data_IF_548309227572
#
_entry.id   IF_548309227572
#
_cell.length_a   1.000
_cell.length_b   1.000
_cell.length_c   1.000
_cell.angle_alpha   90.00
_cell.angle_beta   90.00
_cell.angle_gamma   90.00
#
_symmetry.space_group_name_H-M   'P 1'
#
loop_
_entity.id
_entity.type
_entity.pdbx_description
1 polymer ?
#
# COMPACT_ATOMS: atom_id res chain seq x y z
N UNK A 1 15.89 59.72 6.06
CA UNK A 1 17.27 58.77 6.36
C UNK A 1 16.34 57.82 7.10
N UNK A 2 15.64 56.55 6.75
CA UNK A 2 15.78 55.70 5.96
C UNK A 2 14.71 54.53 6.19
N UNK A 3 13.89 53.85 4.91
CA UNK A 3 13.34 52.81 5.04
C UNK A 3 14.37 51.74 5.46
N UNK A 4 13.19 50.54 6.26
CA UNK A 4 14.13 49.13 6.55
C UNK A 4 12.50 48.11 6.63
N UNK A 5 12.39 47.89 5.05
CA UNK A 5 11.52 46.52 4.26
C UNK A 5 11.76 45.57 5.09
N UNK A 6 11.77 44.58 5.67
CA UNK A 6 12.04 43.39 5.61
C UNK A 6 11.61 42.72 4.36
N UNK A 7 12.05 42.09 3.24
CA UNK A 7 11.96 41.31 2.42
C UNK A 7 11.66 39.73 2.97
N UNK A 8 10.79 38.90 2.79
CA UNK A 8 10.66 37.56 2.20
C UNK A 8 10.99 37.31 1.31
N UNK A 9 12.01 36.05 0.96
CA UNK A 9 12.71 35.40 0.44
C UNK A 9 12.42 34.02 0.13
N UNK A 10 11.80 33.45 -0.82
CA UNK A 10 10.88 31.84 -0.84
C UNK A 10 12.41 31.34 -0.25
N UNK A 11 12.39 30.08 0.54
CA UNK A 11 13.50 28.88 1.22
C UNK A 11 13.18 28.18 0.35
N UNK A 12 13.96 27.86 -0.66
CA UNK A 12 13.63 26.50 -1.28
C UNK A 12 13.92 25.13 -0.46
N UNK A 13 12.93 24.37 -0.33
CA UNK A 13 12.52 23.20 0.03
C UNK A 13 13.52 22.12 -0.90
N UNK A 14 15.00 21.97 -0.43
CA UNK A 14 15.47 20.39 -0.58
C UNK A 14 14.71 19.36 -0.27
N UNK A 15 13.67 19.05 -0.70
CA UNK A 15 12.89 17.79 -0.43
C UNK A 15 14.13 16.79 -0.15
N UNK A 16 14.90 16.05 0.38
CA UNK A 16 15.28 14.66 0.47
C UNK A 16 14.56 13.97 0.13
N UNK A 17 14.59 12.71 -0.69
CA UNK A 17 13.79 11.50 -1.02
C UNK A 17 14.04 10.74 0.32
N UNK A 18 13.04 10.95 0.92
CA UNK A 18 12.34 10.03 1.79
C UNK A 18 11.26 9.05 0.83
N UNK A 19 11.81 7.61 0.62
CA UNK A 19 11.00 6.87 0.30
C UNK A 19 9.39 7.07 0.69
N UNK A 20 8.30 7.60 -0.34
CA UNK A 20 7.45 7.83 -0.25
C UNK A 20 6.21 6.67 -1.01
N UNK A 21 6.72 5.70 -0.71
CA UNK A 21 5.72 4.47 -1.58
C UNK A 21 4.27 4.73 -0.93
N UNK A 22 3.74 5.58 -0.77
CA UNK A 22 2.22 5.50 -1.05
C UNK A 22 1.81 4.75 -1.74
N UNK A 23 1.43 3.79 -1.10
CA UNK A 23 0.49 2.72 -2.30
C UNK A 23 -0.78 3.44 -2.79
N UNK A 24 -1.17 4.31 -3.68
CA UNK A 24 -2.22 4.66 -4.33
C UNK A 24 -3.11 3.37 -4.15
N UNK A 25 -4.65 3.28 -3.95
CA UNK A 25 -5.76 3.20 -4.60
C UNK A 25 -6.15 2.74 -5.62
N UNK A 26 -5.23 1.96 -6.46
CA UNK A 26 -5.52 1.42 -7.66
C UNK A 26 -6.54 0.87 -8.18
N UNK A 27 -7.77 1.16 -8.98
CA UNK A 27 -8.46 0.60 -9.23
C UNK A 27 -8.10 -0.20 -10.80
N UNK A 28 -6.95 -0.93 -10.20
CA UNK A 28 -6.52 -1.90 -11.61
C UNK A 28 -7.49 -2.98 -12.32
N UNK A 29 -8.67 -2.94 -11.86
CA UNK A 29 -9.58 -4.19 -12.01
C UNK A 29 -10.76 -3.87 -13.13
N UNK A 30 -10.34 -3.02 -14.27
CA UNK A 30 -11.68 -2.39 -15.58
C UNK A 30 -10.48 -3.05 -16.74
N UNK A 31 -9.45 -2.07 -16.57
CA UNK A 31 -8.64 -1.95 -17.99
C UNK A 31 -8.10 -3.51 -19.01
N UNK A 32 -7.71 -4.26 -18.10
CA UNK A 32 -7.31 -5.79 -18.36
C UNK A 32 -8.27 -7.01 -18.94
N UNK A 33 -9.39 -6.84 -18.44
CA UNK A 33 -10.40 -7.48 -18.85
C UNK A 33 -11.20 -7.15 -20.26
N UNK A 34 -10.89 -6.37 -20.61
CA UNK A 34 -12.08 -5.72 -21.67
C UNK A 34 -13.68 -5.10 -21.44
N UNK A 35 -13.79 -5.11 -19.98
CA UNK A 35 -15.11 -4.91 -19.29
C UNK A 35 -15.68 -3.48 -19.02
N UNK A 36 -14.96 -2.21 -19.85
CA UNK A 36 -15.71 -0.93 -20.13
C UNK A 36 -16.52 -1.37 -21.14
N UNK A 37 -17.99 -0.86 -20.80
CA UNK A 37 -18.51 -0.23 -22.40
C UNK A 37 -18.14 0.61 -22.89
N UNK A 38 -18.22 0.47 -24.17
CA UNK A 38 -17.89 1.31 -25.25
C UNK A 38 -18.80 2.22 -25.36
N UNK A 39 -18.63 3.62 -25.15
CA UNK A 39 -19.40 4.76 -24.74
C UNK A 39 -20.52 4.54 -25.75
N UNK A 40 -22.00 4.38 -25.58
CA UNK A 40 -23.62 4.92 -26.28
C UNK A 40 -23.21 6.24 -26.49
N UNK A 41 -23.41 6.68 -27.36
CA UNK A 41 -23.99 8.17 -28.05
C UNK A 41 -25.18 8.88 -26.99
N UNK A 42 -24.81 10.19 -26.67
CA UNK A 42 -25.42 10.78 -25.68
C UNK A 42 -27.05 10.76 -26.16
N UNK A 43 -27.72 10.19 -25.63
CA UNK A 43 -28.96 10.28 -25.67
C UNK A 43 -29.36 10.82 -24.77
N UNK A 44 -30.75 11.63 -24.22
CA UNK A 44 -31.25 12.92 -23.12
C UNK A 44 -32.05 11.69 -22.00
N UNK A 45 -30.52 11.24 -20.91
CA UNK A 45 -31.67 11.17 -19.47
C UNK A 45 -31.19 11.77 -18.75
N UNK A 46 -32.51 11.55 -17.53
CA UNK A 46 -32.97 12.80 -16.46
C UNK A 46 -31.85 13.32 -15.60
N UNK A 47 -31.89 14.38 -15.77
CA UNK A 47 -31.06 15.12 -14.53
C UNK A 47 -31.06 14.93 -13.41
N UNK A 48 -29.98 13.85 -12.32
CA UNK A 48 -30.50 13.87 -11.13
C UNK A 48 -29.24 14.99 -10.58
N UNK A 49 -29.35 15.94 -9.64
CA UNK A 49 -29.05 16.87 -8.66
C UNK A 49 -27.88 16.43 -8.56
N UNK A 50 -26.24 16.57 -8.84
CA UNK A 50 -25.28 16.36 -8.27
C UNK A 50 -24.90 16.89 -6.93
N UNK A 51 -24.52 16.21 -6.00
CA UNK A 51 -24.08 16.91 -4.65
C UNK A 51 -22.31 17.18 -4.81
N UNK A 52 -22.27 18.56 -5.45
CA UNK A 52 -20.77 19.11 -5.72
C UNK A 52 -19.47 18.60 -4.74
N UNK A 53 -18.53 17.39 -4.88
CA UNK A 53 -17.59 17.17 -3.91
C UNK A 53 -16.61 18.62 -4.33
N UNK A 54 -16.03 19.11 -3.62
CA UNK A 54 -15.17 20.61 -3.88
C UNK A 54 -13.81 20.58 -4.15
N UNK A 55 -13.78 19.14 -4.51
CA UNK A 55 -12.49 19.41 -5.32
C UNK A 55 -12.28 19.31 -7.25
N UNK A 56 -12.27 20.54 -7.54
CA UNK A 56 -12.00 20.35 -9.03
C UNK A 56 -11.08 18.99 -9.99
N UNK A 57 -11.62 18.31 -10.26
CA UNK A 57 -11.14 16.81 -11.20
C UNK A 57 -9.96 17.81 -11.90
N UNK A 58 -8.59 17.12 -11.74
CA UNK A 58 -7.31 17.63 -12.48
C UNK A 58 -7.82 17.38 -13.53
N UNK A 59 -7.33 18.71 -14.62
CA UNK A 59 -7.91 18.85 -16.25
C UNK A 59 -6.72 17.69 -17.00
N UNK A 60 -7.53 16.73 -17.31
CA UNK A 60 -6.63 16.05 -17.94
C UNK A 60 -6.04 16.09 -18.89
N UNK A 61 -6.47 16.87 -19.60
CA UNK A 61 -6.34 17.31 -21.13
C UNK A 61 -5.25 18.47 -21.06
N UNK A 62 -5.52 19.13 -19.99
CA UNK A 62 -4.12 20.26 -19.80
C UNK A 62 -2.76 19.06 -19.34
N UNK A 63 -3.01 18.30 -18.43
CA UNK A 63 -1.89 17.11 -18.30
C UNK A 63 -1.31 16.71 -19.28
N UNK A 64 -2.23 16.52 -20.58
CA UNK A 64 -1.93 15.47 -21.96
C UNK A 64 -1.41 16.32 -22.87
N UNK A 65 -1.93 18.10 -22.75
CA UNK A 65 -1.52 18.81 -24.11
C UNK A 65 -0.14 18.76 -23.57
N UNK A 66 0.37 19.55 -22.14
CA UNK A 66 1.54 19.94 -21.74
C UNK A 66 2.37 18.54 -21.70
N UNK A 67 2.09 17.52 -21.39
CA UNK A 67 3.15 16.03 -22.15
C UNK A 67 3.00 16.18 -23.37
N UNK A 68 2.32 16.14 -24.51
CA UNK A 68 2.49 16.55 -25.88
C UNK A 68 3.32 17.37 -26.03
N UNK A 69 2.82 18.73 -25.78
CA UNK A 69 3.42 20.05 -26.13
C UNK A 69 5.65 19.63 -25.33
N UNK A 70 5.97 18.68 -24.60
CA UNK A 70 6.80 18.78 -24.17
C UNK A 70 7.55 17.46 -25.09
N UNK A 71 6.72 16.19 -25.00
CA UNK A 71 7.36 15.57 -26.03
C UNK A 71 7.83 15.92 -27.47
N UNK A 72 7.06 16.85 -28.24
CA UNK A 72 7.01 17.44 -29.62
C UNK A 72 8.54 18.39 -29.37
N UNK A 73 8.65 18.86 -27.84
CA UNK A 73 9.98 19.74 -28.04
C UNK A 73 10.80 19.04 -27.06
N UNK A 74 11.20 17.87 -27.20
CA UNK A 74 11.95 16.75 -26.99
C UNK A 74 12.69 17.05 -25.29
N UNK A 75 11.70 17.56 -24.48
CA UNK A 75 11.41 17.95 -23.18
C UNK A 75 11.34 16.48 -22.51
N UNK A 76 11.54 16.71 -21.08
CA UNK A 76 11.12 15.59 -19.91
C UNK A 76 9.45 15.20 -19.66
N UNK A 77 8.31 14.61 -20.86
CA UNK A 77 7.00 14.30 -20.28
C UNK A 77 6.62 14.25 -19.13
N UNK A 78 7.11 13.74 -18.44
CA UNK A 78 7.43 13.66 -16.71
C UNK A 78 6.95 14.98 -15.81
N UNK A 79 8.24 15.70 -16.23
CA UNK A 79 8.59 17.05 -15.16
C UNK A 79 7.29 18.02 -15.98
N UNK A 80 7.10 17.68 -17.07
CA UNK A 80 5.91 18.76 -17.40
C UNK A 80 4.52 18.58 -16.92
N UNK A 81 4.13 16.98 -17.02
CA UNK A 81 2.90 16.52 -16.23
C UNK A 81 2.99 16.46 -14.78
N UNK A 82 3.86 16.70 -14.22
CA UNK A 82 4.02 16.48 -12.72
C UNK A 82 3.92 18.10 -12.41
N UNK A 83 4.54 19.20 -13.35
CA UNK A 83 4.32 20.73 -12.98
C UNK A 83 2.50 21.10 -12.95
N UNK A 84 2.05 20.31 -13.70
CA UNK A 84 0.62 20.63 -13.91
C UNK A 84 0.17 19.52 -13.01
N UNK A 85 -0.32 18.78 -12.48
CA UNK A 85 -0.42 17.76 -11.33
C UNK A 85 0.03 18.50 -10.03
N UNK A 86 0.96 19.28 -9.93
CA UNK A 86 1.99 19.91 -8.83
C UNK A 86 0.89 21.64 -8.18
N UNK A 87 0.01 21.89 -9.60
CA UNK A 87 -0.62 23.21 -9.35
C UNK A 87 -2.03 22.58 -9.20
N UNK A 88 -3.39 21.29 -9.57
CA UNK A 88 -3.99 21.30 -9.86
C UNK A 88 -4.96 21.10 -8.18
N UNK A 89 -4.06 20.64 -7.21
CA UNK A 89 -4.13 20.81 -5.57
C UNK A 89 -4.50 19.10 -5.17
N UNK A 90 -4.77 17.91 -6.37
CA UNK A 90 -4.82 17.14 -5.97
C UNK A 90 -3.72 17.11 -5.06
N UNK A 91 -3.74 16.11 -3.94
CA UNK A 91 -3.12 15.88 -2.90
C UNK A 91 -2.55 14.44 -3.25
N UNK A 92 -3.13 13.49 -4.11
CA UNK A 92 -2.23 11.98 -4.20
C UNK A 92 -1.96 11.90 -5.89
N UNK A 93 -2.11 13.03 -6.48
CA UNK A 93 -1.99 13.03 -8.08
C UNK A 93 -0.29 12.84 -7.63
N UNK A 94 -0.24 11.87 -8.68
CA UNK A 94 1.36 11.09 -9.24
C UNK A 94 1.79 10.78 -10.55
N UNK A 95 2.88 11.60 -10.59
CA UNK A 95 3.15 11.12 -12.13
C UNK A 95 4.62 10.23 -12.48
N UNK A 96 4.73 8.99 -13.51
CA UNK A 96 5.52 8.40 -12.98
C UNK A 96 6.24 8.34 -14.13
N UNK A 97 7.77 8.14 -14.57
CA UNK A 97 8.03 7.73 -15.77
C UNK A 97 7.59 5.93 -15.96
N UNK A 98 8.19 5.71 -16.98
CA UNK A 98 7.78 4.33 -17.72
C UNK A 98 8.18 3.27 -16.81
N UNK A 99 9.62 3.60 -16.23
CA UNK A 99 10.00 2.22 -15.27
C UNK A 99 9.79 2.29 -13.83
N UNK A 100 9.80 3.72 -13.42
CA UNK A 100 8.85 4.30 -12.37
C UNK A 100 7.68 3.85 -12.23
N UNK A 101 6.59 3.37 -13.55
CA UNK A 101 5.12 2.68 -12.81
C UNK A 101 5.06 1.45 -13.22
N UNK A 102 6.93 0.74 -13.85
CA UNK A 102 6.90 -0.59 -13.19
C UNK A 102 6.74 -1.03 -12.45
N UNK A 103 7.74 -0.27 -11.59
CA UNK A 103 8.43 -1.06 -10.46
C UNK A 103 7.31 -0.94 -9.59
N UNK A 104 6.51 0.44 -9.43
CA UNK A 104 5.11 0.42 -9.08
C UNK A 104 4.36 -1.08 -9.34
N UNK A 105 3.94 -1.21 -10.90
CA UNK A 105 3.08 -2.09 -10.55
C UNK A 105 3.77 -3.97 -10.46
N UNK A 106 5.03 -3.60 -10.02
CA UNK A 106 5.87 -4.76 -9.26
C UNK A 106 5.27 -4.80 -8.37
N UNK A 107 4.75 -3.88 -7.57
CA UNK A 107 4.84 -3.68 -6.20
C UNK A 107 3.72 -3.98 -5.78
N UNK A 108 2.46 -3.69 -6.64
CA UNK A 108 1.05 -3.98 -6.73
C UNK A 108 1.12 -5.70 -6.99
N UNK A 109 1.80 -6.33 -7.37
CA UNK A 109 1.86 -7.65 -8.01
C UNK A 109 2.81 -8.10 -6.63
N UNK A 110 3.10 -7.95 -5.65
CA UNK A 110 3.53 -8.34 -4.23
C UNK A 110 4.72 -9.10 -5.06
N UNK A 111 5.84 -7.92 -5.88
CA UNK A 111 7.07 -8.63 -6.00
C UNK A 111 8.01 -7.55 -6.36
N UNK A 112 9.53 -7.80 -6.15
CA UNK A 112 10.18 -6.40 -6.30
C UNK A 112 11.43 -7.18 -6.77
N UNK A 113 12.23 -6.36 -7.11
CA UNK A 113 13.52 -6.83 -7.43
C UNK A 113 14.79 -6.56 -6.46
N UNK A 114 15.32 -7.05 -6.33
CA UNK A 114 16.22 -7.49 -5.03
C UNK A 114 17.13 -9.00 -4.84
N UNK A 115 18.30 -8.53 -3.62
CA UNK A 115 18.66 -9.61 -3.36
C UNK A 115 18.15 -10.47 -1.94
N UNK A 116 17.03 -10.47 -1.57
CA UNK A 116 16.43 -10.98 -0.71
C UNK A 116 16.64 -11.20 0.66
N UNK A 117 17.30 -9.87 1.17
CA UNK A 117 17.63 -9.73 2.70
C UNK A 117 16.51 -8.30 2.80
N UNK A 118 16.33 -8.59 4.15
CA UNK A 118 16.15 -7.02 5.05
C UNK A 118 17.04 -6.57 5.83
N UNK A 119 17.02 -5.53 6.25
CA UNK A 119 18.34 -4.67 7.20
C UNK A 119 17.61 -3.86 8.10
N UNK A 120 18.12 -3.90 9.26
CA UNK A 120 17.84 -3.05 10.71
C UNK A 120 19.36 -2.77 11.06
N UNK A 121 19.18 -1.43 11.81
CA UNK A 121 20.08 -0.84 12.53
C UNK A 121 19.72 -1.58 14.08
N UNK A 122 20.98 -1.97 14.41
CA UNK A 122 21.22 -2.16 15.89
C UNK A 122 21.27 -0.88 16.57
N UNK A 123 20.97 -1.04 18.30
CA UNK A 123 20.99 -0.06 19.25
C UNK A 123 22.68 0.21 19.46
N UNK A 124 23.62 -0.53 18.84
CA UNK A 124 25.04 0.06 18.83
C UNK A 124 25.12 1.02 17.53
N UNK A 125 24.40 0.88 17.00
CA UNK A 125 24.45 1.88 15.42
C UNK A 125 25.06 0.96 13.94
N UNK A 126 24.59 -0.57 14.19
CA UNK A 126 25.23 -0.99 13.38
C UNK A 126 24.53 -1.64 12.45
N UNK A 127 24.56 -2.05 10.86
CA UNK A 127 23.05 -2.09 10.19
C UNK A 127 23.69 -3.77 10.01
N UNK A 128 22.41 -4.67 10.68
CA UNK A 128 22.44 -6.17 10.61
C UNK A 128 21.27 -6.63 9.40
N UNK A 129 21.40 -7.77 9.01
CA UNK A 129 20.39 -8.57 8.25
C UNK A 129 19.51 -8.85 8.97
N UNK A 130 18.15 -8.77 8.87
CA UNK A 130 16.65 -9.11 9.76
C UNK A 130 16.29 -9.83 9.70
N UNK A 131 16.15 -10.23 8.15
CA UNK A 131 15.52 -11.56 7.73
C UNK A 131 16.11 -11.88 6.27
N UNK A 132 16.03 -13.24 5.54
CA UNK A 132 16.47 -13.41 4.89
C UNK A 132 15.32 -13.99 3.91
N UNK A 133 15.10 -14.07 2.58
CA UNK A 133 14.48 -14.42 1.89
C UNK A 133 14.53 -16.25 1.39
N UNK A 134 14.00 -17.19 1.91
CA UNK A 134 14.43 -18.28 1.67
C UNK A 134 14.34 -18.72 0.66
N UNK A 135 15.59 -19.39 -0.25
CA UNK A 135 15.84 -19.49 -1.72
C UNK A 135 16.01 -18.74 -2.22
N UNK A 136 15.88 -17.42 -1.61
CA UNK A 136 16.55 -16.07 -2.53
C UNK A 136 17.89 -16.32 -2.35
N UNK A 137 18.55 -14.65 -3.49
CA UNK A 137 20.19 -14.77 -3.96
C UNK A 137 20.70 -14.84 -2.19
N UNK A 138 20.40 -14.02 -1.43
CA UNK A 138 21.12 -13.98 -0.35
C UNK A 138 21.27 -15.13 0.65
N UNK A 139 20.05 -15.91 0.77
CA UNK A 139 19.82 -17.63 1.16
C UNK A 139 20.73 -18.40 0.61
N UNK A 140 20.65 -18.55 -0.81
CA UNK A 140 21.65 -19.81 -1.54
C UNK A 140 23.27 -19.09 -1.10
N UNK A 141 23.43 -18.18 -0.58
CA UNK A 141 24.66 -17.50 -0.47
C UNK A 141 25.58 -17.65 0.75
N UNK A 142 24.18 -18.25 1.61
CA UNK A 142 24.34 -18.69 3.18
C UNK A 142 24.63 -17.48 3.97
N UNK A 143 23.87 -16.55 4.02
CA UNK A 143 23.50 -15.28 4.22
C UNK A 143 22.71 -15.51 5.50
N UNK A 144 22.50 -15.61 6.82
CA UNK A 144 21.82 -15.65 7.72
C UNK A 144 21.54 -14.05 8.51
N UNK A 145 20.15 -14.00 9.06
CA UNK A 145 19.73 -13.11 10.35
C UNK A 145 21.15 -12.98 11.47
N UNK A 146 21.40 -11.56 11.74
CA UNK A 146 22.14 -11.69 12.74
C UNK A 146 23.77 -11.14 11.67
N UNK A 147 23.94 -11.44 10.30
CA UNK A 147 25.19 -11.10 9.92
C UNK A 147 25.08 -9.13 9.48
N UNK A 148 26.43 -8.55 9.93
CA UNK A 148 26.68 -7.21 9.95
C UNK A 148 27.00 -7.14 8.95
N UNK A 149 26.18 -5.89 7.96
CA UNK A 149 26.67 -5.42 6.42
C UNK A 149 27.11 -4.44 6.92
N UNK A 150 28.46 -4.40 6.11
CA UNK A 150 29.67 -3.49 6.31
C UNK A 150 30.02 -2.94 4.94
N UNK A 151 30.11 -3.38 4.35
CA UNK A 151 30.04 -2.43 2.60
C UNK A 151 28.75 -2.82 1.50
N UNK A 152 28.48 -2.15 0.47
CA UNK A 152 27.98 -1.97 -0.51
C UNK A 152 28.72 -1.75 -1.77
N UNK A 153 29.10 -2.36 -3.14
CA UNK A 153 30.38 -2.39 -4.15
C UNK A 153 31.22 -1.42 -3.53
N UNK A 154 32.11 -2.25 -2.69
CA UNK A 154 33.54 -1.53 -1.87
C UNK A 154 33.10 -0.27 -1.06
N UNK A 155 32.06 0.21 -1.23
CA UNK A 155 31.62 1.68 -0.39
C UNK A 155 30.94 1.29 1.16
N UNK A 156 31.47 2.37 2.42
CA UNK A 156 31.12 1.90 4.00
C UNK A 156 29.33 1.96 3.77
N UNK A 157 29.08 1.23 4.05
CA UNK A 157 27.74 2.12 5.11
C UNK A 157 27.92 2.88 5.79
N UNK A 158 28.28 2.50 6.99
CA UNK A 158 28.65 3.77 7.88
C UNK A 158 27.23 3.81 8.35
N UNK A 159 26.74 5.43 8.51
CA UNK A 159 25.68 6.26 9.31
C UNK A 159 24.74 6.26 7.97
N UNK A 160 24.80 5.63 7.09
CA UNK A 160 23.69 5.76 6.17
C UNK A 160 22.19 5.22 6.48
N UNK A 161 21.22 5.89 6.68
CA UNK A 161 19.39 5.04 7.04
C UNK A 161 19.44 3.90 6.19
N UNK A 162 19.02 3.46 6.84
CA UNK A 162 18.55 1.79 7.00
C UNK A 162 17.79 1.96 5.72
N UNK A 163 16.85 2.64 5.06
CA UNK A 163 16.00 2.94 3.97
C UNK A 163 16.85 2.90 2.68
N UNK A 164 17.92 3.65 2.60
CA UNK A 164 19.41 4.16 1.76
C UNK A 164 19.72 2.53 1.28
N UNK A 165 20.09 2.10 2.53
CA UNK A 165 20.75 0.62 2.38
C UNK A 165 20.15 -0.76 1.34
N UNK A 166 18.64 -0.26 1.66
CA UNK A 166 17.96 -1.38 1.44
C UNK A 166 17.79 -0.86 -0.28
N UNK A 167 17.56 0.30 0.15
CA UNK A 167 17.31 0.73 -1.94
C UNK A 167 18.69 0.73 -2.53
N UNK A 168 19.72 0.41 -1.99
CA UNK A 168 21.20 0.34 -2.49
C UNK A 168 20.66 -1.32 -3.07
N UNK A 169 20.12 -2.31 -2.41
CA UNK A 169 20.65 -3.70 -2.39
C UNK A 169 19.23 -3.83 -3.47
N UNK A 170 18.09 -3.25 -3.50
CA UNK A 170 17.03 -3.42 -4.37
C UNK A 170 17.82 -3.05 -5.99
N UNK A 171 18.66 -2.04 -5.89
CA UNK A 171 19.30 -1.01 -6.96
C UNK A 171 18.46 0.51 -7.13
N UNK A 172 18.00 0.35 -6.88
CA UNK A 172 16.68 1.92 -6.52
C UNK A 172 17.95 2.86 -7.17
N UNK A 173 17.16 3.83 -8.30
CA UNK A 173 17.77 4.95 -8.22
C UNK A 173 19.54 4.79 -9.07
N UNK A 174 19.98 3.38 -9.14
CA UNK A 174 21.21 3.27 -9.97
C UNK A 174 21.41 3.01 -11.02
N UNK A 175 20.13 2.74 -11.99
CA UNK A 175 20.14 1.94 -13.20
C UNK A 175 20.04 0.33 -13.11
N UNK A 176 20.21 0.07 -11.85
CA UNK A 176 20.11 -1.59 -11.99
C UNK A 176 18.84 -2.43 -12.24
N UNK A 177 18.65 -3.28 -12.52
CA UNK A 177 18.07 -4.08 -12.94
C UNK A 177 17.72 -5.65 -12.31
N UNK A 178 16.67 -6.40 -12.34
CA UNK A 178 16.99 -7.97 -12.35
C UNK A 178 18.06 -8.36 -12.93
N UNK A 179 18.94 -9.18 -12.84
CA UNK A 179 20.58 -9.94 -13.09
C UNK A 179 21.50 -9.17 -13.14
N UNK A 180 21.24 -7.90 -12.60
CA UNK A 180 22.23 -7.08 -12.11
C UNK A 180 23.02 -6.90 -11.27
N UNK A 181 24.47 -7.16 -10.73
CA UNK A 181 25.22 -7.58 -9.51
C UNK A 181 24.96 -6.46 -8.14
N UNK A 182 25.94 -6.78 -7.16
CA UNK A 182 26.39 -6.55 -5.82
C UNK A 182 26.72 -6.79 -5.06
N UNK A 183 27.94 -6.31 -4.87
CA UNK A 183 28.85 -7.13 -3.67
C UNK A 183 28.87 -6.47 -2.68
N UNK A 184 28.62 -7.01 -1.65
CA UNK A 184 28.18 -6.96 0.03
C UNK A 184 29.49 -7.74 0.90
N UNK A 185 30.18 -6.62 1.49
CA UNK A 185 30.83 -6.94 2.40
C UNK A 185 30.49 -7.32 4.33
N UNK A 186 30.62 -8.32 4.68
CA UNK A 186 29.35 -9.47 5.85
C UNK A 186 30.28 -9.31 6.57
N UNK A 187 29.91 -9.62 7.76
CA UNK A 187 30.84 -9.75 9.18
C UNK A 187 29.74 -10.74 9.82
N UNK A 188 30.53 -11.77 10.62
CA UNK A 188 29.74 -12.82 11.42
C UNK A 188 30.75 -13.54 12.40
N UNK A 189 30.57 -13.13 13.59
CA UNK A 189 31.32 -14.01 14.55
C UNK A 189 33.02 -13.35 14.13
N UNK A 190 33.15 -11.94 14.20
CA UNK A 190 34.81 -11.77 13.75
C UNK A 190 35.12 -12.08 12.39
N UNK A 191 34.63 -13.22 11.90
CA UNK A 191 35.13 -13.35 10.64
C UNK A 191 34.31 -12.64 9.31
N UNK A 192 35.56 -11.87 8.27
CA UNK A 192 34.84 -10.97 7.25
C UNK A 192 34.61 -11.14 5.94
N UNK A 193 34.10 -11.35 5.19
CA UNK A 193 34.28 -11.80 3.79
C UNK A 193 33.31 -11.11 3.06
N UNK A 194 33.63 -11.35 1.58
CA UNK A 194 32.89 -10.14 0.52
C UNK A 194 31.75 -12.01 -0.24
N UNK A 195 31.20 -11.05 -0.67
CA UNK A 195 29.51 -11.87 -1.65
C UNK A 195 29.37 -10.97 -2.12
N UNK A 196 29.18 -11.57 -3.80
CA UNK A 196 28.89 -10.75 -4.86
C UNK A 196 27.24 -11.17 -5.24
N UNK A 197 25.88 -10.88 -4.75
CA UNK A 197 24.96 -11.14 -5.01
C UNK A 197 24.39 -10.76 -6.81
N UNK A 198 23.34 -11.83 -7.37
CA UNK A 198 22.82 -11.15 -8.22
C UNK A 198 21.19 -10.89 -7.90
N UNK A 199 20.71 -9.38 -8.42
CA UNK A 199 19.58 -9.07 -7.72
C UNK A 199 18.62 -10.02 -9.07
N UNK A 200 17.52 -10.77 -8.16
CA UNK A 200 16.24 -11.38 -8.93
C UNK A 200 15.48 -10.44 -8.22
N UNK A 201 14.34 -11.00 -9.25
CA UNK A 201 12.36 -11.14 -9.05
C UNK A 201 11.87 -11.77 -8.04
N UNK A 202 11.82 -11.04 -6.43
CA UNK A 202 11.28 -11.90 -5.08
C UNK A 202 10.00 -11.42 -5.39
N UNK A 203 9.32 -11.94 -4.50
CA UNK A 203 8.34 -11.93 -3.24
C UNK A 203 8.33 -11.47 -2.56
N UNK A 204 6.88 -10.27 -1.93
CA UNK A 204 6.77 -9.65 -0.66
C UNK A 204 5.33 -10.77 0.12
N UNK A 205 5.85 -11.13 1.32
CA UNK A 205 4.96 -12.06 1.99
C UNK A 205 3.57 -10.65 3.06
N UNK A 206 2.27 -10.62 1.84
CA UNK A 206 1.49 -9.49 2.33
C UNK A 206 0.60 -9.76 3.23
N UNK A 207 0.36 -11.61 3.75
CA UNK A 207 -0.50 -11.66 4.38
C UNK A 207 0.36 -13.26 5.31
N UNK A 208 0.04 -12.78 6.63
CA UNK A 208 1.08 -13.85 7.53
C UNK A 208 0.16 -14.53 8.76
N UNK A 209 -0.08 -15.58 8.73
CA UNK A 209 -0.91 -16.11 10.06
C UNK A 209 -0.14 -16.87 11.15
N UNK A 210 -0.29 -16.34 12.59
CA UNK A 210 0.50 -16.81 13.68
C UNK A 210 -1.06 -17.12 14.71
N UNK A 211 -0.98 -18.44 15.29
CA UNK A 211 -1.90 -18.72 16.33
C UNK A 211 -1.67 -18.05 17.77
N UNK A 212 -2.38 -17.25 18.42
CA UNK A 212 -2.42 -16.82 19.32
C UNK A 212 -2.64 -17.43 21.03
N UNK A 213 -3.06 -19.11 20.64
CA UNK A 213 -2.54 -19.57 22.02
C UNK A 213 -2.28 -21.10 21.06
N UNK A 214 -1.84 -22.09 22.50
CA UNK A 214 -1.69 -23.18 22.46
C UNK A 214 -2.63 -24.66 22.15
N UNK A 215 -3.83 -23.96 22.39
CA UNK A 215 -5.36 -24.69 22.36
C UNK A 215 -5.51 -25.20 21.43
N UNK A 216 -6.34 -26.24 20.86
CA UNK A 216 -6.81 -26.70 19.51
C UNK A 216 -7.80 -25.67 18.76
N UNK A 217 -8.74 -24.62 19.10
CA UNK A 217 -9.45 -23.82 19.15
C UNK A 217 -8.52 -22.31 19.39
N UNK A 218 -7.65 -22.33 19.53
CA UNK A 218 -6.99 -20.68 20.04
C UNK A 218 -7.29 -19.99 18.58
N UNK A 219 -7.50 -19.05 18.94
CA UNK A 219 -7.77 -18.00 17.95
C UNK A 219 -6.78 -17.52 16.93
N UNK A 220 -6.63 -17.41 15.97
CA UNK A 220 -5.49 -16.76 14.82
C UNK A 220 -5.32 -15.58 14.81
N UNK A 221 -3.67 -14.65 14.55
CA UNK A 221 -3.76 -13.42 13.89
C UNK A 221 -3.37 -13.81 12.56
N UNK A 222 -4.53 -13.05 11.18
CA UNK A 222 -4.16 -12.72 10.33
C UNK A 222 -3.64 -11.48 10.11
N UNK A 223 -2.47 -11.45 9.88
CA UNK A 223 -1.65 -9.76 9.55
C UNK A 223 -1.70 -9.76 7.92
N UNK A 224 -2.41 -8.38 7.07
CA UNK A 224 -2.19 -8.33 5.79
C UNK A 224 -1.19 -6.85 5.59
N UNK A 225 -0.05 -6.46 5.44
CA UNK A 225 0.46 -6.18 5.28
C UNK A 225 0.53 -5.11 4.35
N UNK A 226 -0.68 -5.77 2.84
CA UNK A 226 -0.52 -4.62 2.26
C UNK A 226 -1.73 -5.57 0.71
N UNK A 227 -2.35 -4.93 0.49
CA UNK A 227 -3.37 -5.84 -0.88
C UNK A 227 -2.54 -5.73 -2.05
N UNK A 228 -1.76 -6.64 -2.54
CA UNK A 228 -1.31 -7.05 -3.20
C UNK A 228 -1.59 -8.18 -4.31
N UNK A 229 -1.53 -8.37 -5.11
CA UNK A 229 -2.06 -8.96 -5.99
C UNK A 229 -2.02 -10.95 -5.40
N UNK A 230 -3.17 -11.40 -4.96
CA UNK A 230 -3.36 -12.63 -4.83
C UNK A 230 -3.25 -12.50 -3.20
N UNK A 231 -3.22 -11.44 -2.37
CA UNK A 231 -4.20 -10.98 -0.95
C UNK A 231 -5.16 -11.38 -0.41
N UNK A 232 -6.14 -10.74 -1.25
CA UNK A 232 -7.13 -11.44 -0.73
C UNK A 232 -7.91 -12.86 -0.70
N UNK A 233 -7.12 -13.61 -2.01
CA UNK A 233 -7.47 -15.61 -1.55
C UNK A 233 -6.38 -15.93 -0.35
N UNK A 234 -5.21 -14.87 -0.39
CA UNK A 234 -4.38 -15.85 0.99
C UNK A 234 -5.16 -15.56 2.68
N UNK A 235 -5.72 -13.91 2.68
CA UNK A 235 -6.78 -13.88 3.38
C UNK A 235 -8.08 -14.67 3.93
N UNK A 236 -8.89 -15.38 2.58
CA UNK A 236 -9.85 -15.85 2.59
C UNK A 236 -8.96 -17.72 2.61
N UNK A 237 -8.27 -17.93 2.41
CA UNK A 237 -7.53 -19.48 2.77
C UNK A 237 -7.02 -19.06 4.42
N UNK A 238 -6.72 -18.40 4.81
CA UNK A 238 -5.99 -18.35 6.12
C UNK A 238 -7.56 -18.37 7.19
N UNK A 239 -8.78 -17.55 6.87
CA UNK A 239 -9.77 -18.14 7.34
C UNK A 239 -10.74 -19.63 7.35
N UNK A 240 -10.27 -19.67 6.14
CA UNK A 240 -10.90 -21.10 5.87
C UNK A 240 -10.13 -22.43 6.77
N UNK A 241 -8.75 -22.27 6.68
CA UNK A 241 -8.11 -22.97 7.12
C UNK A 241 -7.81 -22.46 9.00
N UNK A 242 -8.91 -21.99 9.33
CA UNK A 242 -8.26 -21.73 10.84
C UNK A 242 -9.18 -22.80 11.47
N UNK A 243 -8.50 -22.77 12.76
CA UNK A 243 -9.42 -23.95 13.54
C UNK A 243 -11.10 -23.77 13.84
N UNK A 244 -11.84 -25.02 13.56
CA UNK A 244 -13.65 -24.87 14.13
C UNK A 244 -13.41 -24.20 15.46
N UNK A 245 -14.26 -23.36 15.66
CA UNK A 245 -14.78 -22.71 16.87
C UNK A 245 -13.16 -21.34 17.49
N UNK A 246 -12.03 -20.89 16.49
CA UNK A 246 -11.59 -20.47 16.40
C UNK A 246 -11.46 -18.85 16.01
N UNK A 247 -11.56 -17.73 16.82
CA UNK A 247 -11.89 -16.48 16.74
C UNK A 247 -10.60 -15.91 15.47
N UNK A 248 -11.03 -15.20 14.91
CA UNK A 248 -10.00 -14.46 14.13
C UNK A 248 -9.90 -12.93 14.55
N UNK A 249 -8.49 -12.31 14.79
CA UNK A 249 -7.91 -10.97 15.07
C UNK A 249 -7.22 -10.56 13.35
N UNK A 250 -8.14 -10.01 12.69
CA UNK A 250 -7.40 -9.46 11.48
C UNK A 250 -6.46 -8.06 11.73
N UNK A 251 -5.16 -8.22 11.72
CA UNK A 251 -4.09 -7.14 11.48
C UNK A 251 -4.03 -6.12 10.55
N UNK A 252 -4.98 -4.92 10.41
CA UNK A 252 -4.56 -4.21 9.40
C UNK A 252 -3.59 -3.05 9.56
N UNK A 253 -2.98 -2.93 10.92
CA UNK A 253 -2.31 -1.87 11.45
C UNK A 253 -1.02 -1.80 10.07
N UNK A 254 -0.66 -0.43 9.92
CA UNK A 254 0.46 -0.18 9.28
C UNK A 254 0.01 -0.67 7.48
N UNK A 255 -0.93 -1.06 7.30
CA UNK A 255 -1.26 -1.73 5.81
C UNK A 255 -1.37 -0.13 5.02
N UNK A 256 -0.73 0.16 4.55
CA UNK A 256 -0.89 1.27 3.27
C UNK A 256 -2.24 1.38 2.19
N UNK A 257 -2.64 0.14 2.54
CA UNK A 257 -4.07 0.03 1.42
C UNK A 257 -3.10 -0.98 0.15
N UNK A 258 -3.51 -1.21 -0.97
CA UNK A 258 -3.15 -1.90 -2.37
C UNK A 258 -4.33 -1.62 -3.43
N UNK A 259 -4.41 -2.93 -3.88
CA UNK A 259 -5.53 -3.23 -4.83
C UNK A 259 -6.70 -3.17 -4.25
N UNK A 260 -7.72 -2.43 -4.93
CA UNK A 260 -9.65 -2.35 -3.65
C UNK A 260 -9.78 -3.86 -4.71
N UNK A 261 -9.41 -4.41 -5.81
CA UNK A 261 -10.28 -5.47 -5.82
C UNK A 261 -9.96 -6.79 -4.75
N UNK A 262 -8.55 -6.76 -4.19
CA UNK A 262 -7.94 -8.03 -3.11
C UNK A 262 -8.40 -7.19 -2.08
N UNK A 263 -8.95 -6.25 -1.34
CA UNK A 263 -10.03 -6.29 -0.38
C UNK A 263 -10.96 -6.31 -0.45
N UNK A 264 -11.71 -6.17 -1.44
CA UNK A 264 -13.01 -6.83 -1.85
C UNK A 264 -13.20 -8.43 -1.71
N UNK A 265 -12.09 -8.74 -2.21
CA UNK A 265 -11.25 -10.50 -2.04
C UNK A 265 -11.83 -11.16 -0.34
N UNK A 266 -10.85 -10.32 0.02
CA UNK A 266 -10.62 -10.22 1.94
C UNK A 266 -11.82 -10.20 2.50
N UNK A 267 -12.93 -9.29 2.13
CA UNK A 267 -14.14 -8.70 2.75
C UNK A 267 -14.82 -10.14 2.51
N UNK A 268 -15.16 -10.70 1.28
CA UNK A 268 -15.77 -12.08 0.93
C UNK A 268 -15.29 -13.46 1.94
N UNK A 269 -13.89 -13.12 2.66
CA UNK A 269 -13.93 -13.75 3.44
C UNK A 269 -14.68 -14.02 4.58
N UNK A 270 -15.34 -13.18 5.05
CA UNK A 270 -15.67 -12.47 6.67
C UNK A 270 -16.83 -12.20 5.99
N UNK A 271 -17.71 -12.51 4.91
CA UNK A 271 -19.16 -11.46 4.50
C UNK A 271 -19.73 -12.78 3.48
N UNK A 272 -21.29 -13.51 3.58
CA UNK A 272 -21.70 -13.75 2.50
C UNK A 272 -22.53 -12.91 1.65
N UNK A 273 -22.01 -12.26 0.70
CA UNK A 273 -22.48 -11.27 0.00
C UNK A 273 -22.27 -10.11 0.61
N UNK A 274 -23.03 -8.86 -0.67
CA UNK A 274 -23.47 -7.79 0.31
C UNK A 274 -22.57 -6.48 -0.11
N UNK A 275 -23.09 -5.19 -0.18
CA UNK A 275 -21.86 -4.14 -0.45
C UNK A 275 -20.65 -3.79 0.62
N UNK A 276 -19.88 -4.27 -0.12
CA UNK A 276 -18.22 -3.77 0.59
C UNK A 276 -18.11 -1.86 0.56
N UNK A 277 -18.00 -1.41 -0.57
CA UNK A 277 -18.28 0.00 -0.61
C UNK A 277 -18.88 0.32 -2.49
N UNK A 278 -19.47 1.64 -2.06
CA UNK A 278 -19.54 2.46 -3.63
C UNK A 278 -18.51 3.33 -3.64
N UNK A 279 -17.90 4.06 -4.95
CA UNK A 279 -17.21 4.67 -5.37
C UNK A 279 -18.08 5.75 -6.92
N UNK A 280 -16.89 6.74 -6.33
CA UNK A 280 -17.99 7.60 -7.84
C UNK A 280 -16.12 7.57 -8.90
N UNK A 281 -16.60 7.59 -9.97
CA UNK A 281 -15.21 8.08 -11.07
C UNK A 281 -16.64 9.01 -11.90
N UNK A 282 -15.60 10.56 -11.75
CA UNK A 282 -16.24 11.54 -12.31
C UNK A 282 -17.70 12.04 -12.73
N UNK A 283 -18.23 11.19 -11.21
CA UNK A 283 -19.90 11.47 -11.33
C UNK A 283 -20.72 10.03 -11.76
N UNK A 284 -20.21 9.34 -12.36
CA UNK A 284 -20.76 7.77 -12.57
C UNK A 284 -20.58 7.13 -10.90
N UNK A 285 -21.47 6.91 -10.36
CA UNK A 285 -21.67 5.79 -9.15
C UNK A 285 -21.41 4.34 -9.43
N UNK A 286 -20.12 3.73 -8.66
CA UNK A 286 -20.38 2.54 -8.78
C UNK A 286 -20.23 1.60 -7.29
N UNK A 287 -20.60 0.47 -7.14
CA UNK A 287 -20.37 -0.57 -6.21
C UNK A 287 -19.84 -1.89 -6.16
N UNK A 288 -19.12 -2.06 -5.32
CA UNK A 288 -18.79 -3.07 -4.63
C UNK A 288 -19.10 -4.22 -3.97
N UNK A 289 -19.31 -5.20 -4.11
CA UNK A 289 -19.79 -6.56 -3.36
C UNK A 289 -18.84 -7.24 -3.32
N UNK A 290 -18.44 -7.71 -1.80
CA UNK A 290 -18.30 -9.33 -1.21
C UNK A 290 -18.92 -10.44 -2.33
N UNK A 291 -18.24 -11.44 -2.71
CA UNK A 291 -19.11 -12.84 -2.76
C UNK A 291 -19.58 -13.59 -2.16
N UNK A 292 -20.61 -14.37 -2.50
CA UNK A 292 -21.26 -15.64 -1.51
C UNK A 292 -20.59 -16.36 -0.78
N UNK A 293 -20.32 -16.71 0.46
CA UNK A 293 -19.95 -18.35 1.01
C UNK A 293 -18.17 -17.78 2.15
N UNK A 294 -18.56 -16.84 2.45
CA UNK A 294 -17.84 -15.99 3.90
C UNK A 294 -18.52 -16.63 4.63
N UNK A 295 -17.19 -16.22 6.19
CA UNK A 295 -17.47 -16.83 7.17
C UNK A 295 -18.19 -15.82 8.08
N UNK A 296 -19.60 -15.88 8.15
CA UNK A 296 -20.23 -15.20 9.43
C UNK A 296 -20.17 -15.50 10.32
N UNK A 297 -19.55 -16.73 10.78
CA UNK A 297 -19.85 -17.61 12.57
C UNK A 297 -18.92 -17.47 13.32
N UNK A 298 -17.95 -17.80 12.98
CA UNK A 298 -16.57 -17.30 13.49
C UNK A 298 -16.42 -15.31 13.99
N UNK A 299 -16.19 -15.40 15.12
CA UNK A 299 -16.10 -13.58 15.91
C UNK A 299 -14.55 -13.66 14.96
N UNK A 300 -14.55 -12.32 14.90
CA UNK A 300 -13.91 -11.04 13.96
C UNK A 300 -13.31 -9.63 15.15
N UNK A 301 -12.36 -9.58 15.31
CA UNK A 301 -11.80 -8.54 15.77
C UNK A 301 -10.51 -8.07 14.82
N UNK A 302 -10.89 -6.62 14.31
CA UNK A 302 -10.16 -6.09 13.44
C UNK A 302 -9.20 -5.15 14.01
N UNK A 303 -7.53 -5.00 14.08
CA UNK A 303 -6.57 -3.94 14.88
C UNK A 303 -6.33 -3.57 13.70
N UNK A 304 -6.50 -1.93 13.82
CA UNK A 304 -6.85 -0.91 13.07
C UNK A 304 -5.36 0.15 14.00
N UNK A 305 -4.55 1.15 13.02
CA UNK A 305 -4.03 2.36 13.50
C UNK A 305 -3.76 3.41 12.15
N UNK A 306 -3.03 4.79 12.46
CA UNK A 306 -2.90 5.47 11.48
C UNK A 306 -2.34 5.32 10.52
N UNK A 307 -1.71 4.20 10.38
CA UNK A 307 -0.90 3.36 9.28
C UNK A 307 -2.25 2.83 8.75
N UNK A 308 -2.90 2.47 9.02
CA UNK A 308 -4.19 1.66 8.12
C UNK A 308 -5.02 2.78 7.00
N UNK A 309 -4.30 2.79 6.15
CA UNK A 309 -5.28 3.49 4.78
C UNK A 309 -5.84 3.10 3.72
N UNK A 310 -6.31 3.69 2.98
CA UNK A 310 -7.11 3.25 1.68
C UNK A 310 -7.55 1.98 1.58
N UNK A 311 -7.62 1.30 0.51
CA UNK A 311 -7.91 0.06 0.50
C UNK A 311 -8.23 -0.80 1.40
N UNK A 312 -7.30 -0.58 2.43
CA UNK A 312 -7.64 -1.29 3.88
C UNK A 312 -8.42 -0.94 4.90
N UNK A 313 -8.89 0.62 4.97
CA UNK A 313 -9.94 1.45 5.49
C UNK A 313 -11.00 0.84 4.72
N UNK A 314 -11.41 0.81 3.29
CA UNK A 314 -12.50 0.11 2.73
C UNK A 314 -12.86 -1.28 3.43
N UNK A 315 -12.01 -2.28 3.38
CA UNK A 315 -12.12 -3.51 4.15
C UNK A 315 -12.41 -3.13 5.78
N UNK A 316 -11.92 -2.64 6.72
CA UNK A 316 -12.59 -1.90 7.59
C UNK A 316 -13.79 -1.42 7.78
N UNK A 317 -14.30 -0.46 6.86
CA UNK A 317 -15.42 0.17 7.04
C UNK A 317 -16.72 -1.01 6.95
N UNK A 318 -16.35 -1.73 5.85
CA UNK A 318 -17.01 -2.41 5.30
C UNK A 318 -17.46 -3.68 6.24
N UNK A 319 -16.35 -3.88 7.26
CA UNK A 319 -16.22 -4.83 8.15
C UNK A 319 -17.33 -4.30 9.27
N UNK A 320 -17.25 -2.96 9.52
CA UNK A 320 -17.75 -2.22 11.11
C UNK A 320 -19.23 -1.86 10.31
N UNK A 321 -19.69 -1.46 9.56
CA UNK A 321 -20.68 -0.78 9.41
C UNK A 321 -21.82 -2.14 9.23
N UNK A 322 -21.22 -3.00 9.16
CA UNK A 322 -22.19 -4.27 8.76
C UNK A 322 -22.38 -5.14 10.41
N UNK A 323 -21.31 -4.12 11.12
CA UNK A 323 -21.66 -5.09 12.53
C UNK A 323 -21.05 -6.76 12.10
N UNK A 324 -20.27 -7.14 11.49
CA UNK A 324 -19.21 -7.88 11.02
C UNK A 324 -18.54 -8.07 12.22
N UNK A 325 -16.98 -7.22 12.83
CA UNK A 325 -16.37 -6.96 13.43
C UNK A 325 -16.40 -6.19 14.50
N UNK A 326 -15.59 -6.45 15.56
CA UNK A 326 -15.47 -4.99 16.46
C UNK A 326 -14.06 -4.72 15.99
N UNK A 327 -14.05 -3.39 15.41
CA UNK A 327 -12.36 -2.78 15.20
C UNK A 327 -11.77 -2.29 16.77
N UNK A 328 -10.47 -2.22 16.94
CA UNK A 328 -9.64 -1.68 18.01
C UNK A 328 -8.64 -1.29 17.42
N UNK A 329 -8.34 0.21 18.17
CA UNK A 329 -6.76 0.41 17.97
C UNK A 329 -7.33 2.50 17.74
N UNK A 330 -6.45 2.82 16.82
CA UNK A 330 -6.52 4.38 16.99
C UNK A 330 -6.93 4.67 15.62
N UNK A 331 -7.71 6.22 15.24
CA UNK A 331 -8.21 6.26 13.83
C UNK A 331 -7.23 5.88 12.77
N UNK A 332 -7.82 5.42 11.81
CA UNK A 332 -7.24 5.10 9.97
C UNK A 332 -6.94 6.46 9.62
N UNK A 333 -5.71 6.21 8.73
CA UNK A 333 -5.51 7.54 7.81
C UNK A 333 -6.14 8.77 8.10
N UNK A 334 -7.24 7.93 6.55
CA UNK A 334 -8.40 8.78 5.87
C UNK A 334 -8.12 9.16 4.27
N UNK A 335 -7.62 8.29 4.18
CA UNK A 335 -7.31 8.51 2.59
C UNK A 335 -8.69 7.59 1.71
N UNK A 336 -9.82 8.41 1.45
CA UNK A 336 -11.50 8.53 0.61
C UNK A 336 -10.96 8.28 -0.54
N UNK A 337 -10.28 8.62 -1.45
CA UNK A 337 -10.07 9.50 -3.06
C UNK A 337 -9.25 8.12 -3.54
N UNK A 338 -9.75 7.83 -4.54
CA UNK A 338 -9.86 6.93 -5.53
C UNK A 338 -8.77 7.44 -6.83
N UNK A 339 -7.69 6.82 -6.79
CA UNK A 339 -6.98 7.09 -8.21
C UNK A 339 -7.41 6.34 -9.51
N UNK A 340 -6.70 6.55 -10.58
CA UNK A 340 -6.52 5.61 -11.95
C UNK A 340 -5.72 6.37 -12.88
N UNK A 341 -4.54 5.42 -13.32
CA UNK A 341 -3.70 5.77 -14.32
C UNK A 341 -3.77 6.25 -15.83
N UNK A 342 -3.57 7.44 -16.31
CA UNK A 342 -3.68 7.75 -17.28
C UNK A 342 -2.41 7.84 -18.13
N UNK A 343 -2.04 6.85 -19.35
CA UNK A 343 -1.22 6.64 -19.33
C UNK A 343 -0.63 8.15 -21.18
N UNK A 344 0.53 8.64 -20.45
CA UNK A 344 1.14 9.80 -21.57
C UNK A 344 1.71 9.35 -22.57
N UNK A 345 1.90 10.38 -22.95
CA UNK A 345 3.39 9.86 -24.56
C UNK A 345 4.64 9.78 -24.11
N UNK A 346 5.61 9.38 -24.70
CA UNK A 346 6.85 8.82 -24.07
C UNK A 346 6.65 7.54 -23.34
N UNK A 347 5.60 6.96 -22.54
CA UNK A 347 5.13 5.91 -21.66
C UNK A 347 5.15 6.35 -20.29
N UNK A 348 5.06 7.26 -20.06
CA UNK A 348 4.69 8.45 -18.52
C UNK A 348 3.40 7.49 -18.39
N UNK A 349 3.07 7.91 -17.20
CA UNK A 349 1.83 7.28 -16.20
C UNK A 349 1.82 8.84 -15.25
N UNK A 350 0.44 8.91 -15.82
CA UNK A 350 -0.49 9.91 -14.20
C UNK A 350 -1.56 9.03 -13.78
N UNK A 351 -0.76 9.03 -12.30
CA UNK A 351 -2.29 8.47 -11.47
C UNK A 351 -3.05 9.70 -10.98
N UNK A 352 -4.26 9.90 -11.33
CA UNK A 352 -4.65 11.40 -10.77
C UNK A 352 -5.76 10.44 -9.79
N UNK A 353 -6.84 11.77 -9.07
CA UNK A 353 -7.77 11.55 -8.47
C UNK A 353 -9.27 11.74 -9.09
N UNK A 354 -9.89 10.45 -9.18
CA UNK A 354 -10.71 10.50 -10.10
C UNK A 354 -12.54 10.60 -9.34
N UNK A 355 -12.31 10.67 -8.20
CA UNK A 355 -13.57 10.35 -7.27
C UNK A 355 -13.41 9.74 -6.04
N UNK A 356 -14.34 9.49 -5.42
CA UNK A 356 -14.15 9.05 -4.03
C UNK A 356 -14.77 7.92 -3.37
N UNK A 357 -14.67 7.02 -2.51
CA UNK A 357 -15.21 6.27 -2.07
C UNK A 357 -16.01 6.26 -0.97
N UNK A 358 -17.01 5.45 -0.73
CA UNK A 358 -17.69 5.04 0.81
C UNK A 358 -18.09 4.11 1.34
N UNK A 359 -17.91 3.75 2.73
CA UNK A 359 -18.27 2.18 2.96
C UNK A 359 -19.72 2.43 2.89
N UNK A 360 -20.12 1.10 3.42
CA UNK A 360 -21.62 0.18 3.09
C UNK A 360 -23.10 1.74 4.27
N UNK A 361 -22.29 1.68 5.00
CA UNK A 361 -23.36 3.22 5.81
C UNK A 361 -23.05 4.57 5.39
N UNK A 362 -22.77 4.73 4.16
CA UNK A 362 -23.12 6.36 3.51
C UNK A 362 -21.29 7.13 3.91
N UNK A 363 -20.38 6.40 4.76
CA UNK A 363 -19.46 7.40 5.50
C UNK A 363 -18.59 7.68 4.53
N UNK A 364 -18.04 8.72 4.31
CA UNK A 364 -16.98 9.46 4.00
C UNK A 364 -15.29 9.18 4.37
N UNK A 365 -14.90 8.59 4.42
CA UNK A 365 -13.61 8.43 4.52
C UNK A 365 -12.62 9.65 5.11
N UNK A 366 -12.35 10.33 3.72
CA UNK A 366 -11.55 11.04 3.03
C UNK A 366 -11.45 12.71 4.27
N UNK A 367 -10.06 12.57 4.59
CA UNK A 367 -9.29 13.47 5.56
C UNK A 367 -10.03 12.92 7.12
N UNK A 368 -10.49 11.95 6.71
CA UNK A 368 -11.32 11.88 8.71
C UNK A 368 -10.42 10.55 9.16
N UNK A 369 -10.70 9.37 8.25
CA UNK A 369 -10.33 7.90 8.44
C UNK A 369 -11.70 7.34 8.92
N UNK A 370 -11.73 5.97 9.53
CA UNK A 370 -12.31 5.25 10.26
C UNK A 370 -11.85 5.53 12.17
N UNK A 371 -12.93 5.98 12.26
CA UNK A 371 -12.70 5.65 13.92
C UNK A 371 -13.12 4.66 14.69
N UNK A 372 -12.48 3.31 15.04
CA UNK A 372 -11.93 2.59 15.77
C UNK A 372 -13.15 2.43 16.58
N UNK A 373 -14.47 1.08 16.71
CA UNK A 373 -15.31 0.85 18.17
C UNK A 373 -14.64 1.03 19.48
N UNK A 374 -13.77 0.06 19.58
CA UNK A 374 -12.60 0.80 20.80
C UNK A 374 -11.50 1.67 20.45
N UNK A 375 -11.57 2.65 20.81
CA UNK A 375 -10.09 3.33 20.85
C UNK A 375 -9.12 2.79 22.26
N UNK A 376 -7.90 2.10 21.44
CA UNK A 376 -6.92 2.03 22.52
C UNK A 376 -5.30 2.51 21.69
N UNK A 377 -4.71 3.05 22.63
CA UNK A 377 -3.20 3.79 22.36
C UNK A 377 -2.18 1.92 22.62
N UNK A 378 -1.83 2.16 23.82
CA UNK A 378 -1.27 1.11 24.49
C UNK A 378 -1.96 -0.35 24.31
N UNK A 379 -0.98 -1.77 23.80
CA UNK A 379 -1.18 -2.80 24.14
C UNK A 379 -3.23 -3.16 23.39
N UNK A 380 -3.00 -2.17 22.00
CA UNK A 380 -4.12 -2.23 21.18
C UNK A 380 -4.48 -4.03 21.23
N UNK A 381 -3.57 -4.77 20.68
CA UNK A 381 -3.55 -6.26 20.83
C UNK A 381 -4.20 -7.07 22.00
N UNK A 382 -3.72 -6.80 22.84
CA UNK A 382 -3.84 -7.29 24.13
C UNK A 382 -5.94 -6.99 24.46
N UNK A 383 -5.89 -5.62 24.41
CA UNK A 383 -7.53 -5.44 24.26
C UNK A 383 -8.02 -6.13 23.00
N UNK A 384 -7.77 -6.29 21.85
CA UNK A 384 -8.56 -6.60 21.20
C UNK A 384 -8.58 -8.59 21.07
N UNK A 385 -7.67 -9.21 21.59
CA UNK A 385 -7.42 -10.47 22.41
C UNK A 385 -8.31 -10.41 23.12
N UNK A 386 -9.03 -9.80 23.78
CA UNK A 386 -9.77 -9.97 25.58
C UNK A 386 -10.62 -9.35 24.66
N UNK A 387 -11.57 -8.43 23.82
CA UNK A 387 -12.64 -8.37 23.12
C UNK A 387 -12.87 -9.74 22.51
N UNK A 388 -12.12 -10.47 21.31
CA UNK A 388 -12.01 -11.32 20.83
C UNK A 388 -12.93 -12.87 21.65
N UNK A 389 -12.24 -12.45 22.64
CA UNK A 389 -12.28 -13.88 24.06
C UNK A 389 -13.80 -13.56 24.89
N UNK A 390 -13.96 -12.89 24.73
CA UNK A 390 -15.47 -11.69 24.93
C UNK A 390 -16.01 -12.33 24.01
N UNK A 391 -16.41 -12.07 23.27
CA UNK A 391 -16.93 -12.42 21.69
C UNK A 391 -17.23 -14.35 21.06
N UNK A 392 -16.51 -15.53 22.48
CA UNK A 392 -16.47 -16.61 22.21
C UNK A 392 -15.41 -17.41 20.89
N UNK A 393 -14.33 -15.91 20.78
CA UNK A 393 -13.07 -16.60 20.09
C UNK A 393 -11.97 -17.10 20.88
N UNK A 394 -11.79 -18.26 21.11
CA UNK A 394 -10.73 -19.09 21.94
C UNK A 394 -9.54 -18.19 22.44
N UNK A 395 -8.95 -17.27 22.92
CA UNK A 395 -7.58 -17.06 23.25
C UNK A 395 -7.10 -17.60 24.05
#
# INVERSE_FOLDING_TARGET
MSDCGHRFGPRGLRRGAALTLVFGCALATAAATGSLPQDPDPGPGPQTRAVSSTVAPVDRDEIEDAAAEAEADGKSVKDAAEEVVSRSGDRWGAVYDQREYEEFEQALDGTYTGVGLSARRTGRGDVTVSRVQPGGPADRAGIRTGDLLRTLDGRAIGKRPVAEVVALLRGDGTGAAEGSRVELGLVREGRSWTETLERARLTTEAVTVRRLGDAPSSAILVKVAAFTKGAGADVRDAVRDAPDGAGILLDLRANSGGLVAEAVVAASAFLDGGLVATYDVRGDQHALYADPGGDTDRPVVVLVDGGTMSAAELLTGALQDRGRAVTVGSPTFGKGSVQMPSRLPGGSVAELTVGHYRTPGGRNVDGKGITPDLVVGERAQQRAETVLSGLGGGS
#
